data_IF_473594020775
#
_entry.id   IF_473594020775
#
_cell.length_a   1.000
_cell.length_b   1.000
_cell.length_c   1.000
_cell.angle_alpha   90.00
_cell.angle_beta   90.00
_cell.angle_gamma   90.00
#
_symmetry.space_group_name_H-M   'P 1'
#
loop_
_entity.id
_entity.type
_entity.pdbx_description
1 polymer ?
#
# COMPACT_ATOMS: atom_id res chain seq x y z
N UNK A 1 10.86 18.48 -14.69
CA UNK A 1 9.87 17.17 -13.98
C UNK A 1 10.40 15.89 -15.34
N UNK A 2 10.88 15.18 -14.85
CA UNK A 2 11.12 13.78 -15.55
C UNK A 2 9.85 13.19 -16.51
N UNK A 3 9.85 12.30 -16.98
CA UNK A 3 8.72 11.75 -17.36
C UNK A 3 9.48 10.30 -17.69
N UNK A 4 9.04 9.09 -17.17
CA UNK A 4 9.08 7.66 -16.81
C UNK A 4 7.95 7.28 -17.90
N UNK A 5 9.03 6.98 -18.94
CA UNK A 5 8.24 6.17 -20.11
C UNK A 5 7.89 4.35 -19.82
N UNK A 6 7.02 3.76 -20.09
CA UNK A 6 6.50 2.62 -19.75
C UNK A 6 6.57 1.93 -21.11
N UNK A 7 6.89 0.99 -21.50
CA UNK A 7 7.20 0.11 -22.33
C UNK A 7 5.88 -1.10 -22.08
N UNK A 8 5.14 -1.92 -23.03
CA UNK A 8 4.23 -2.61 -22.68
C UNK A 8 5.21 -3.93 -22.50
N UNK A 9 5.12 -4.76 -22.17
CA UNK A 9 5.51 -6.11 -21.91
C UNK A 9 4.26 -7.34 -22.18
N UNK A 10 3.67 -7.61 -21.38
CA UNK A 10 2.38 -8.29 -21.45
C UNK A 10 1.20 -7.68 -20.66
N UNK A 11 -0.15 -8.27 -21.29
CA UNK A 11 -1.49 -7.71 -20.84
C UNK A 11 -1.90 -9.11 -20.69
N UNK A 12 -2.87 -8.87 -19.41
CA UNK A 12 -3.63 -10.23 -19.35
C UNK A 12 -5.18 -9.55 -19.03
N UNK A 13 -6.30 -10.05 -19.91
CA UNK A 13 -8.00 -10.18 -19.69
C UNK A 13 -7.77 -11.37 -18.52
N UNK A 14 -8.55 -11.05 -17.47
CA UNK A 14 -9.16 -11.90 -16.19
C UNK A 14 -10.20 -12.16 -16.38
N UNK A 15 -10.32 -13.70 -16.41
CA UNK A 15 -11.58 -14.11 -16.88
C UNK A 15 -12.62 -14.59 -15.78
N UNK A 16 -11.78 -14.21 -14.44
CA UNK A 16 -12.59 -14.45 -13.32
C UNK A 16 -12.56 -13.33 -12.45
N UNK A 17 -14.40 -13.58 -11.86
CA UNK A 17 -14.56 -12.19 -11.14
C UNK A 17 -13.80 -12.01 -9.43
N UNK A 18 -12.22 -11.40 -10.12
CA UNK A 18 -12.21 -10.46 -9.18
C UNK A 18 -12.21 -9.13 -8.57
N UNK A 19 -11.91 -9.23 -7.70
CA UNK A 19 -12.75 -7.48 -7.13
C UNK A 19 -11.68 -6.98 -7.46
N UNK A 20 -10.90 -6.09 -6.48
CA UNK A 20 -9.93 -5.21 -7.01
C UNK A 20 -8.51 -5.54 -6.34
N UNK A 21 -7.89 -4.61 -6.99
CA UNK A 21 -5.85 -5.33 -5.92
C UNK A 21 -6.40 -4.82 -4.71
N UNK A 22 -6.14 -5.26 -3.32
CA UNK A 22 -6.05 -5.05 -2.21
C UNK A 22 -4.18 -4.66 -1.92
N UNK A 23 -3.22 -5.31 -2.50
CA UNK A 23 -1.95 -4.91 -2.13
C UNK A 23 -1.19 -5.76 -3.17
N UNK A 24 0.13 -5.43 -3.40
CA UNK A 24 0.86 -6.24 -4.47
C UNK A 24 2.48 -6.28 -4.57
N UNK A 25 2.91 -6.80 -4.55
CA UNK A 25 4.41 -6.84 -4.29
C UNK A 25 5.55 -7.53 -6.10
N UNK A 26 6.25 -6.39 -6.17
CA UNK A 26 6.53 -7.06 -7.08
C UNK A 26 8.55 -7.70 -7.04
N UNK A 27 8.67 -8.95 -7.15
CA UNK A 27 9.98 -9.49 -6.62
C UNK A 27 11.29 -9.02 -7.86
N UNK A 28 12.47 -9.13 -7.25
CA UNK A 28 14.03 -8.70 -8.11
C UNK A 28 13.54 -9.34 -9.63
N UNK A 29 13.66 -10.25 -9.70
CA UNK A 29 13.27 -11.25 -11.50
C UNK A 29 11.84 -10.78 -12.21
N UNK A 30 11.12 -10.25 -11.55
CA UNK A 30 10.39 -9.51 -12.39
C UNK A 30 8.88 -10.05 -12.32
N UNK A 31 8.58 -10.98 -11.16
CA UNK A 31 7.66 -11.84 -11.08
C UNK A 31 6.96 -10.85 -10.49
N UNK A 32 5.46 -10.36 -10.55
CA UNK A 32 4.50 -9.12 -9.84
C UNK A 32 3.80 -10.51 -8.79
N UNK A 33 3.57 -10.20 -7.72
CA UNK A 33 2.15 -10.56 -6.91
C UNK A 33 0.97 -9.83 -6.40
N UNK A 34 -0.15 -10.21 -6.95
CA UNK A 34 -1.42 -9.48 -6.74
C UNK A 34 -2.21 -10.05 -5.36
N UNK A 35 -2.42 -9.71 -4.37
CA UNK A 35 -3.23 -9.96 -3.77
C UNK A 35 -4.79 -9.05 -3.84
N UNK A 36 -5.87 -10.21 -3.85
CA UNK A 36 -7.07 -9.36 -4.40
C UNK A 36 -8.14 -10.60 -3.37
N UNK A 37 -9.76 -10.21 -3.68
CA UNK A 37 -10.23 -11.13 -3.06
C UNK A 37 -11.74 -11.33 -4.62
N UNK A 38 -12.09 -12.46 -4.27
CA UNK A 38 -13.28 -12.72 -5.34
C UNK A 38 -14.61 -11.81 -4.89
N UNK A 39 -14.73 -11.52 -6.12
CA UNK A 39 -16.31 -10.48 -6.15
C UNK A 39 -17.36 -10.80 -5.82
N UNK A 40 -17.38 -11.98 -6.06
CA UNK A 40 -18.90 -12.60 -5.16
C UNK A 40 -18.62 -13.38 -3.41
N UNK A 41 -17.36 -13.38 -3.29
CA UNK A 41 -17.53 -13.34 -1.47
C UNK A 41 -16.25 -12.54 -1.37
N UNK A 42 -16.33 -11.39 -1.01
CA UNK A 42 -15.21 -10.72 -0.30
C UNK A 42 -14.68 -11.03 0.61
N UNK A 43 -14.68 -12.27 1.59
CA UNK A 43 -14.07 -13.06 2.61
C UNK A 43 -12.98 -14.22 2.02
N UNK A 44 -13.21 -14.48 0.56
CA UNK A 44 -12.32 -15.36 -0.18
C UNK A 44 -11.27 -14.54 -0.47
N UNK A 45 -10.05 -14.42 -0.33
CA UNK A 45 -8.88 -13.93 -0.89
C UNK A 45 -7.87 -14.55 -1.63
N UNK A 46 -7.29 -14.75 -2.51
CA UNK A 46 -6.28 -15.10 -3.79
C UNK A 46 -5.40 -14.27 -4.34
N UNK A 47 -4.47 -15.00 -3.67
CA UNK A 47 -2.88 -14.84 -4.37
C UNK A 47 -2.55 -15.16 -5.67
N UNK A 48 -2.14 -13.94 -6.48
CA UNK A 48 -1.87 -14.13 -8.13
C UNK A 48 -0.53 -13.87 -8.48
N UNK A 49 -0.10 -14.97 -9.07
CA UNK A 49 1.52 -14.78 -9.82
C UNK A 49 0.79 -13.86 -11.26
N UNK A 50 1.93 -13.01 -11.48
CA UNK A 50 1.50 -12.00 -12.77
C UNK A 50 3.20 -12.41 -13.57
N UNK A 51 3.33 -13.10 -14.47
CA UNK A 51 4.79 -13.08 -14.83
C UNK A 51 4.57 -13.16 -16.36
N UNK A 52 5.81 -12.72 -17.63
CA UNK A 52 5.14 -12.93 -18.88
C UNK A 52 4.61 -14.40 -19.31
N UNK A 53 4.75 -15.14 -18.69
CA UNK A 53 4.36 -16.95 -18.45
C UNK A 53 2.81 -16.70 -18.75
N UNK A 54 2.36 -16.00 -17.96
CA UNK A 54 0.66 -15.85 -17.68
C UNK A 54 0.28 -15.50 -16.17
N UNK A 55 -1.09 -14.92 -15.76
CA UNK A 55 -1.67 -14.97 -14.47
C UNK A 55 -1.84 -16.45 -13.85
N UNK A 56 -1.42 -16.78 -12.60
CA UNK A 56 -1.95 -18.18 -12.05
C UNK A 56 -1.90 -17.57 -10.78
N UNK A 57 -3.46 -18.40 -10.32
CA UNK A 57 -3.29 -18.32 -8.65
C UNK A 57 -2.78 -18.83 -7.98
N UNK A 58 -1.90 -18.97 -6.91
CA UNK A 58 -0.80 -19.64 -6.03
C UNK A 58 -1.50 -19.91 -4.91
N UNK A 59 -2.42 -19.12 -4.03
CA UNK A 59 -2.89 -19.15 -3.28
C UNK A 59 -4.76 -18.91 -3.03
N UNK A 60 -5.46 -19.62 -2.29
CA UNK A 60 -6.73 -18.93 -2.16
C UNK A 60 -7.20 -19.45 -0.69
N UNK A 61 -7.82 -18.55 0.51
CA UNK A 61 -8.03 -18.99 1.43
C UNK A 61 -9.29 -17.45 1.69
N UNK A 62 -10.34 -18.31 2.95
CA UNK A 62 -11.57 -17.80 3.19
C UNK A 62 -11.05 -17.47 4.69
N UNK A 63 -11.45 -16.07 4.99
CA UNK A 63 -11.33 -15.13 6.34
C UNK A 63 -12.77 -15.55 6.87
N UNK A 64 -12.89 -16.16 8.06
CA UNK A 64 -14.09 -15.91 8.85
C UNK A 64 -14.85 -14.43 8.94
N UNK A 65 -13.81 -13.47 8.79
CA UNK A 65 -14.21 -11.72 9.49
C UNK A 65 -13.37 -11.06 8.72
N UNK A 66 -13.77 -10.95 7.35
CA UNK A 66 -13.35 -10.11 6.01
C UNK A 66 -12.50 -8.79 6.76
N UNK A 67 -13.09 -8.10 7.03
CA UNK A 67 -12.84 -6.75 7.93
C UNK A 67 -12.10 -6.87 8.64
N UNK A 68 -11.83 -7.92 9.74
CA UNK A 68 -10.79 -8.26 10.84
C UNK A 68 -9.84 -8.83 10.37
N UNK A 69 -9.45 -9.25 9.51
CA UNK A 69 -8.29 -10.29 9.17
C UNK A 69 -8.07 -10.21 7.74
N UNK A 70 -8.19 -9.07 6.84
CA UNK A 70 -7.31 -8.76 5.75
C UNK A 70 -6.19 -9.17 5.94
N UNK A 71 -5.74 -10.01 5.17
CA UNK A 71 -4.45 -10.32 4.57
C UNK A 71 -3.62 -8.98 4.48
N UNK A 72 -2.53 -9.06 4.27
CA UNK A 72 -1.42 -7.98 4.31
C UNK A 72 -0.12 -9.02 3.21
N UNK A 73 0.00 -8.64 2.21
CA UNK A 73 1.33 -8.93 1.56
C UNK A 73 2.77 -8.09 1.70
N UNK A 74 3.74 -8.58 2.13
CA UNK A 74 5.35 -8.07 1.73
C UNK A 74 5.90 -8.52 1.20
N UNK A 75 7.71 -8.31 0.64
CA UNK A 75 8.48 -8.67 0.31
C UNK A 75 9.77 -8.44 1.12
N UNK A 76 11.00 -9.10 0.92
CA UNK A 76 12.31 -9.14 1.07
C UNK A 76 12.88 -8.93 -0.41
N UNK A 77 12.16 -8.67 -1.35
CA UNK A 77 12.62 -8.86 -2.66
C UNK A 77 12.25 -9.78 -3.64
N UNK A 78 12.77 -10.98 -3.01
CA UNK A 78 13.13 -12.32 -3.68
C UNK A 78 11.68 -13.28 -3.19
N UNK A 79 11.36 -13.22 -2.14
CA UNK A 79 10.17 -14.01 -1.87
C UNK A 79 9.17 -13.04 -1.16
N UNK A 80 8.09 -13.38 -0.41
CA UNK A 80 6.62 -12.86 -0.42
C UNK A 80 6.57 -13.53 1.01
N UNK A 81 6.16 -12.56 1.74
CA UNK A 81 5.06 -12.91 3.48
C UNK A 81 3.77 -12.60 3.51
N UNK A 82 3.19 -13.45 3.42
CA UNK A 82 1.87 -13.18 4.05
C UNK A 82 1.34 -12.51 5.42
N UNK A 83 0.72 -11.82 6.12
CA UNK A 83 0.55 -11.82 7.35
C UNK A 83 -1.18 -11.68 7.49
N UNK A 84 -1.12 -12.88 8.61
CA UNK A 84 -2.72 -13.19 8.51
C UNK A 84 -3.15 -12.84 10.05
N UNK A 85 -4.35 -11.61 9.47
CA UNK A 85 -4.83 -11.60 11.36
C UNK A 85 -3.79 -10.73 12.05
N UNK A 86 -2.43 -10.89 12.07
CA UNK A 86 -1.34 -10.04 12.83
C UNK A 86 -1.16 -11.54 14.13
N UNK A 87 -1.47 -12.73 13.65
CA UNK A 87 -1.35 -13.65 14.57
C UNK A 87 -0.19 -14.35 13.64
N UNK A 88 0.07 -14.66 12.09
CA UNK A 88 0.99 -15.59 11.55
C UNK A 88 0.96 -14.97 10.48
N UNK A 89 2.54 -15.24 9.71
CA UNK A 89 3.21 -15.48 8.44
C UNK A 89 2.93 -16.49 7.62
N UNK A 90 2.40 -16.49 6.67
CA UNK A 90 2.38 -17.73 5.63
C UNK A 90 3.42 -16.52 4.53
N UNK A 91 4.89 -17.55 4.80
CA UNK A 91 6.26 -17.28 3.87
C UNK A 91 6.53 -17.88 2.87
N UNK A 92 6.06 -17.73 1.35
CA UNK A 92 6.33 -18.34 0.29
C UNK A 92 7.76 -18.07 -0.35
N UNK A 93 8.38 -19.11 -0.73
CA UNK A 93 9.96 -19.08 -1.38
C UNK A 93 10.04 -20.09 -2.86
N UNK A 94 10.84 -19.34 -3.69
CA UNK A 94 11.25 -20.05 -4.70
C UNK A 94 9.69 -20.31 -5.74
N UNK A 95 9.30 -21.24 -6.23
CA UNK A 95 8.28 -21.36 -6.62
C UNK A 95 7.03 -21.42 -6.24
N UNK A 96 7.14 -21.01 -5.03
CA UNK A 96 5.54 -20.73 -3.99
C UNK A 96 4.77 -21.99 -3.28
N UNK A 97 5.30 -22.79 -3.98
CA UNK A 97 4.46 -24.18 -3.70
C UNK A 97 4.53 -24.52 -2.01
N UNK A 98 5.34 -24.80 -1.53
CA UNK A 98 5.70 -25.45 -0.32
C UNK A 98 5.83 -23.86 0.45
N UNK A 99 4.83 -22.93 1.20
CA UNK A 99 5.23 -22.05 2.38
C UNK A 99 5.39 -22.54 3.30
N UNK A 100 6.44 -21.80 4.30
CA UNK A 100 6.40 -21.56 5.85
C UNK A 100 5.18 -21.12 6.58
N UNK A 101 4.82 -21.62 7.73
CA UNK A 101 4.00 -20.87 8.48
C UNK A 101 4.61 -21.02 9.95
N UNK A 102 4.61 -19.10 10.16
CA UNK A 102 5.75 -18.85 11.46
C UNK A 102 4.55 -18.03 12.25
N UNK A 103 4.43 -18.36 13.10
CA UNK A 103 3.70 -17.40 14.36
C UNK A 103 4.25 -16.37 14.90
N UNK A 104 2.92 -15.44 15.03
CA UNK A 104 3.63 -14.58 15.83
C UNK A 104 3.47 -14.05 17.30
N UNK A 105 4.45 -14.06 17.54
CA UNK A 105 4.57 -14.57 19.64
C UNK A 105 4.26 -13.17 19.94
N UNK A 106 3.22 -13.75 21.26
CA UNK A 106 2.60 -12.70 22.18
C UNK A 106 1.94 -10.95 21.41
N UNK A 107 1.07 -11.20 20.52
CA UNK A 107 0.44 -9.92 19.45
C UNK A 107 -0.13 -9.19 20.67
N UNK A 108 -0.62 -9.57 21.55
CA UNK A 108 -1.20 -8.78 22.92
C UNK A 108 -0.85 -7.92 23.92
N UNK A 109 0.38 -8.10 24.00
CA UNK A 109 1.62 -7.74 24.71
C UNK A 109 1.67 -6.01 23.99
N UNK A 110 1.65 -5.99 22.84
CA UNK A 110 1.88 -4.44 21.81
C UNK A 110 0.66 -3.97 21.23
N UNK A 111 0.17 -4.92 20.69
CA UNK A 111 -1.55 -4.48 19.89
C UNK A 111 -2.70 -4.66 20.63
N UNK A 112 -3.33 -3.61 20.87
CA UNK A 112 -4.03 -3.02 21.74
C UNK A 112 -5.60 -4.36 21.41
N UNK A 113 -6.16 -4.88 22.27
CA UNK A 113 -7.41 -5.73 21.62
C UNK A 113 -8.45 -5.43 20.44
N UNK A 114 -8.46 -4.06 20.45
CA UNK A 114 -9.37 -3.45 19.46
C UNK A 114 -9.03 -3.00 18.25
N UNK A 115 -7.41 -3.44 18.11
CA UNK A 115 -6.83 -2.55 16.98
C UNK A 115 -7.19 -3.83 15.35
N UNK A 116 -7.46 -3.23 14.47
CA UNK A 116 -7.38 -3.82 13.01
C UNK A 116 -6.66 -4.01 12.20
N UNK A 117 -5.69 -4.62 11.65
CA UNK A 117 -5.07 -4.27 10.70
C UNK A 117 -5.84 -3.78 8.89
N UNK A 118 -5.66 -3.11 8.25
CA UNK A 118 -5.43 -2.72 7.42
C UNK A 118 -4.72 -3.18 5.71
N UNK A 119 -5.35 -3.17 4.80
CA UNK A 119 -4.74 -3.50 3.73
C UNK A 119 -4.52 -2.51 2.91
N UNK A 120 -3.19 -1.65 3.18
CA UNK A 120 -2.52 -0.97 2.73
C UNK A 120 -1.12 -1.37 2.11
N UNK A 121 -0.95 -0.49 0.86
CA UNK A 121 0.74 -1.29 0.35
C UNK A 121 1.43 -0.57 1.92
N UNK A 122 2.15 -1.97 1.86
CA UNK A 122 3.41 -1.99 2.67
C UNK A 122 4.14 -2.59 2.06
N UNK A 123 5.35 -1.55 1.86
CA UNK A 123 6.65 -1.71 1.41
C UNK A 123 7.98 -2.07 2.40
N UNK A 124 8.69 -3.00 2.69
CA UNK A 124 9.96 -2.91 3.55
C UNK A 124 11.20 -3.30 2.44
N UNK A 125 12.32 -2.79 2.88
CA UNK A 125 13.66 -3.34 2.49
C UNK A 125 14.50 -3.91 4.18
N UNK A 126 14.06 -3.76 5.33
CA UNK A 126 14.46 -4.17 6.08
C UNK A 126 13.01 -5.13 7.29
N UNK A 127 14.43 -5.88 8.17
CA UNK A 127 13.39 -6.97 8.89
C UNK A 127 12.70 -6.40 9.92
N UNK A 128 12.08 -5.05 9.95
CA UNK A 128 10.84 -4.53 10.09
C UNK A 128 9.32 -3.87 9.28
N UNK A 129 8.54 -4.95 9.67
CA UNK A 129 8.00 -4.44 8.49
C UNK A 129 6.53 -3.32 9.23
N UNK A 130 6.49 -2.30 8.45
CA UNK A 130 5.40 -1.04 9.08
C UNK A 130 4.23 -1.71 8.77
N UNK A 131 2.88 -2.04 9.74
CA UNK A 131 1.60 -2.68 9.71
C UNK A 131 0.85 -1.26 9.93
N UNK A 132 -0.35 -1.39 9.38
CA UNK A 132 -1.18 0.13 9.65
C UNK A 132 -2.52 -0.54 10.12
N UNK A 133 -2.81 0.37 11.64
CA UNK A 133 -3.96 -0.49 12.18
C UNK A 133 -5.31 0.84 12.17
N UNK A 134 -6.19 0.64 12.61
CA UNK A 134 -7.53 1.04 13.12
C UNK A 134 -7.38 0.42 14.93
N UNK A 135 -7.76 1.73 15.48
CA UNK A 135 -8.23 1.39 16.82
C UNK A 135 -8.43 2.87 17.55
N UNK A 136 -9.74 3.38 17.22
CA UNK A 136 -10.97 2.78 17.62
C UNK A 136 -11.05 2.41 15.85
N UNK A 137 -11.91 1.29 15.58
CA UNK A 137 -12.51 0.72 14.40
C UNK A 137 -13.12 1.51 13.82
N UNK A 138 -12.96 2.25 12.35
CA UNK A 138 -13.36 3.19 11.57
C UNK A 138 -13.33 3.03 10.04
N UNK A 139 -14.17 2.19 9.41
CA UNK A 139 -13.97 1.76 8.49
C UNK A 139 -13.23 2.28 7.07
N UNK A 140 -12.18 1.67 7.23
CA UNK A 140 -10.82 2.40 6.10
C UNK A 140 -9.86 3.60 6.25
N UNK A 141 -9.94 3.89 7.82
CA UNK A 141 -9.06 4.82 8.03
C UNK A 141 -8.08 4.81 9.42
N UNK A 142 -7.15 3.81 9.21
CA UNK A 142 -6.51 3.42 9.87
C UNK A 142 -5.27 5.03 10.14
N UNK A 143 -5.26 5.26 11.24
CA UNK A 143 -4.67 5.90 12.35
C UNK A 143 -3.67 5.88 12.91
N UNK A 144 -3.12 4.49 13.46
CA UNK A 144 -2.06 4.15 14.27
C UNK A 144 -1.32 3.03 13.06
N UNK A 145 -0.25 2.66 13.72
CA UNK A 145 0.78 1.56 13.17
C UNK A 145 1.21 0.92 14.21
N UNK A 146 2.06 -0.27 13.68
CA UNK A 146 2.48 -1.11 14.56
C UNK A 146 3.95 -1.65 13.92
N UNK A 147 5.19 -1.53 14.42
CA UNK A 147 5.87 -2.36 13.72
C UNK A 147 6.48 -4.13 13.95
N UNK A 148 6.54 -4.34 12.76
CA UNK A 148 6.39 -6.63 12.69
C UNK A 148 8.37 -6.34 12.71
N UNK A 149 8.93 -7.20 13.82
CA UNK A 149 9.74 -7.45 13.10
C UNK A 149 9.86 -8.74 12.98
N UNK A 150 10.64 -9.25 12.01
CA UNK A 150 10.58 -11.03 11.25
C UNK A 150 11.55 -11.11 11.09
N UNK A 151 12.65 -12.20 11.88
CA UNK A 151 13.74 -12.73 11.23
C UNK A 151 13.24 -14.53 10.73
N UNK A 152 13.94 -14.36 9.36
CA UNK A 152 13.04 -15.63 8.52
C UNK A 152 14.22 -16.49 9.09
N UNK A 153 15.41 -16.77 8.90
CA UNK A 153 16.58 -17.77 9.68
C UNK A 153 16.41 -18.64 11.15
N UNK A 154 15.97 -17.37 12.24
CA UNK A 154 15.09 -17.92 13.54
C UNK A 154 13.67 -18.66 13.23
N UNK A 155 13.60 -18.02 11.73
CA UNK A 155 11.73 -18.05 12.21
C UNK A 155 11.19 -17.73 13.68
N UNK A 156 10.84 -16.33 13.50
CA UNK A 156 10.32 -15.95 14.71
C UNK A 156 10.05 -14.21 13.82
N UNK A 157 8.50 -14.05 14.41
CA UNK A 157 8.01 -12.79 14.28
C UNK A 157 7.17 -12.28 15.93
N UNK A 158 7.81 -10.98 15.92
CA UNK A 158 7.17 -10.65 17.05
C UNK A 158 6.77 -8.75 16.40
N UNK A 159 5.49 -8.19 17.48
CA UNK A 159 5.43 -7.00 17.38
C UNK A 159 6.54 -6.13 18.21
N UNK A 160 6.87 -4.96 18.04
CA UNK A 160 7.81 -4.16 18.58
C UNK A 160 7.67 -2.76 19.08
N UNK A 161 6.64 -2.37 18.46
CA UNK A 161 6.13 -0.75 18.58
C UNK A 161 4.52 -1.10 18.28
N UNK A 162 3.58 0.24 18.82
CA UNK A 162 2.64 0.31 18.44
C UNK A 162 2.06 2.63 18.57
N UNK A 163 1.98 2.89 17.89
CA UNK A 163 2.05 3.96 17.78
C UNK A 163 1.38 4.73 16.36
N UNK A 164 0.95 6.30 16.80
CA UNK A 164 0.64 7.17 15.61
C UNK A 164 1.27 8.17 14.88
N UNK A 165 0.86 9.02 13.82
CA UNK A 165 1.46 9.74 13.32
C UNK A 165 1.10 11.05 14.69
N UNK A 166 2.78 11.99 15.01
CA UNK A 166 2.53 13.11 15.86
C UNK A 166 1.93 14.24 14.72
N UNK A 167 0.73 14.52 14.94
CA UNK A 167 0.20 16.27 14.24
C UNK A 167 0.75 16.87 14.29
N UNK A 168 1.64 17.52 15.35
CA UNK A 168 2.02 18.91 16.08
C UNK A 168 2.92 19.55 14.24
N UNK A 169 3.93 19.02 13.57
CA UNK A 169 4.27 19.44 12.58
C UNK A 169 3.91 19.39 11.41
N UNK A 170 2.30 19.19 11.29
CA UNK A 170 1.50 19.28 10.21
C UNK A 170 0.73 20.74 10.44
N UNK A 171 0.99 21.49 9.09
CA UNK A 171 0.79 23.06 9.34
C UNK A 171 -0.69 22.83 9.10
N UNK A 172 -1.35 22.12 8.34
CA UNK A 172 -2.61 22.37 8.05
C UNK A 172 -3.65 21.35 8.98
N UNK A 173 -3.23 20.39 10.04
CA UNK A 173 -3.63 19.84 11.21
C UNK A 173 -4.58 20.47 12.07
N UNK A 174 -5.94 20.35 12.69
CA UNK A 174 -6.14 21.06 13.28
C UNK A 174 -5.97 20.57 14.78
N UNK A 175 -4.81 21.69 15.39
CA UNK A 175 -4.89 20.81 16.80
C UNK A 175 -5.68 20.89 17.75
N UNK A 176 -7.02 21.49 17.71
CA UNK A 176 -8.10 21.58 18.69
C UNK A 176 -8.66 20.46 18.62
N UNK A 177 -8.37 19.21 17.71
CA UNK A 177 -9.08 18.04 17.56
C UNK A 177 -8.22 16.70 18.11
N UNK A 178 -8.55 16.09 18.54
CA UNK A 178 -7.81 14.92 19.22
C UNK A 178 -7.45 13.76 18.24
N UNK A 179 -8.15 13.77 16.91
CA UNK A 179 -7.63 12.86 15.71
C UNK A 179 -6.52 12.63 14.96
N UNK A 180 -5.88 11.89 14.97
CA UNK A 180 -4.25 11.76 14.59
C UNK A 180 -4.20 11.16 13.15
N UNK A 181 -3.72 11.71 12.28
CA UNK A 181 -3.44 11.89 10.86
C UNK A 181 -3.83 10.39 10.31
N UNK A 182 -4.66 10.16 9.36
CA UNK A 182 -4.85 9.09 8.61
C UNK A 182 -3.59 8.78 8.08
N UNK A 183 -3.33 7.43 7.92
CA UNK A 183 -1.91 6.89 7.23
C UNK A 183 -2.82 5.96 5.91
N UNK A 184 -2.29 6.14 5.24
CA UNK A 184 -2.68 5.48 3.56
C UNK A 184 -1.84 4.56 3.28
N UNK A 185 -0.30 4.94 3.41
CA UNK A 185 0.51 3.84 2.82
C UNK A 185 1.64 3.77 3.88
N UNK A 186 2.42 3.06 4.28
CA UNK A 186 3.95 3.21 5.10
C UNK A 186 4.98 2.65 4.15
N UNK A 187 6.40 2.86 4.23
CA UNK A 187 7.56 2.18 4.00
C UNK A 187 8.46 2.35 4.76
N UNK A 188 9.13 1.29 5.24
CA UNK A 188 10.46 1.41 5.78
C UNK A 188 11.55 0.86 4.39
N UNK A 189 12.34 2.28 4.71
CA UNK A 189 13.68 2.05 3.33
C UNK A 189 14.90 2.61 4.05
N UNK A 190 15.62 1.84 3.31
CA UNK A 190 16.95 2.64 3.75
C UNK A 190 17.35 2.74 5.60
N UNK A 191 16.09 1.85 6.46
CA UNK A 191 16.45 2.11 7.81
C UNK A 191 15.74 3.18 8.41
N UNK A 192 14.92 3.50 7.61
CA UNK A 192 14.07 4.47 8.01
C UNK A 192 12.85 4.37 7.34
N UNK A 193 11.98 5.33 8.27
CA UNK A 193 10.49 4.80 7.94
C UNK A 193 9.83 6.18 7.46
N UNK A 194 8.77 6.02 6.57
CA UNK A 194 7.90 6.86 5.93
C UNK A 194 6.31 6.44 5.61
N UNK A 195 5.67 7.38 6.08
CA UNK A 195 4.43 7.43 6.09
C UNK A 195 3.97 8.58 4.66
N UNK A 196 3.05 8.31 4.21
CA UNK A 196 1.39 9.34 3.47
C UNK A 196 0.55 9.22 4.20
N UNK A 197 0.12 10.44 4.61
CA UNK A 197 -1.11 10.65 5.45
C UNK A 197 -1.88 11.66 4.22
N UNK A 198 -3.23 11.33 4.81
CA UNK A 198 -4.61 12.12 3.93
C UNK A 198 -5.55 12.46 5.00
N UNK A 199 -4.86 13.51 5.74
CA UNK A 199 -5.28 14.66 6.57
C UNK A 199 -6.27 14.13 7.75
N UNK A 200 -6.89 14.60 8.77
CA UNK A 200 -7.21 14.42 9.77
C UNK A 200 -9.48 13.93 9.78
N UNK A 201 -9.95 14.39 8.66
CA UNK A 201 -11.28 14.12 8.16
C UNK A 201 -11.58 12.56 8.88
N UNK A 202 -12.48 12.87 9.52
CA UNK A 202 -13.18 11.21 10.03
C UNK A 202 -14.71 11.15 8.58
N UNK A 203 -15.19 11.73 7.99
CA UNK A 203 -16.18 11.69 6.63
C UNK A 203 -15.29 11.43 5.77
N UNK A 204 -15.95 10.80 4.73
CA UNK A 204 -15.67 9.86 3.74
C UNK A 204 -14.89 11.02 2.74
N UNK A 205 -13.62 10.59 2.44
CA UNK A 205 -12.26 11.84 1.87
C UNK A 205 -12.68 11.57 0.36
N UNK A 206 -13.39 10.08 0.03
CA UNK A 206 -14.07 10.17 -1.65
C UNK A 206 -15.35 10.86 -1.88
N UNK A 207 -15.89 11.67 -0.76
CA UNK A 207 -17.27 12.47 -1.03
C UNK A 207 -16.85 13.80 -0.79
N UNK A 208 -16.34 14.00 0.19
CA UNK A 208 -16.37 15.23 0.32
C UNK A 208 -15.08 16.48 0.25
N UNK A 209 -13.56 15.12 -0.12
CA UNK A 209 -12.46 15.56 -0.38
C UNK A 209 -11.54 15.53 0.83
N UNK A 210 -10.27 15.89 0.64
CA UNK A 210 -9.27 15.74 2.43
C UNK A 210 -8.98 16.94 2.36
N UNK A 211 -8.44 17.00 3.22
CA UNK A 211 -8.13 18.58 4.41
C UNK A 211 -6.51 18.67 3.58
N UNK A 212 -5.95 17.75 4.12
CA UNK A 212 -4.44 18.29 3.16
C UNK A 212 -4.44 16.98 3.38
N UNK A 213 -2.82 16.39 2.30
CA UNK A 213 -2.11 15.63 2.23
C UNK A 213 -0.57 15.74 2.40
N UNK A 214 0.15 14.81 3.50
CA UNK A 214 1.54 14.81 3.60
C UNK A 214 2.43 13.27 3.60
N UNK A 215 3.68 13.77 2.71
CA UNK A 215 4.63 12.68 3.14
C UNK A 215 5.85 12.93 4.05
N UNK A 216 5.68 12.07 4.76
CA UNK A 216 6.55 12.56 6.26
C UNK A 216 7.63 11.49 6.71
N UNK A 217 9.09 11.26 7.04
CA UNK A 217 9.88 10.89 7.61
C UNK A 217 9.18 10.58 9.07
N UNK A 218 9.26 9.65 9.64
CA UNK A 218 8.53 9.72 11.25
C UNK A 218 9.72 8.52 11.71
N UNK A 219 9.83 8.88 12.95
CA UNK A 219 10.67 7.72 14.26
C UNK A 219 9.92 6.73 14.57
N UNK A 220 9.92 5.25 15.33
CA UNK A 220 9.17 4.23 15.12
C UNK A 220 7.67 4.96 16.30
N UNK A 221 8.28 5.87 17.14
CA UNK A 221 6.97 6.41 18.18
C UNK A 221 6.54 7.10 17.17
N UNK A 222 6.60 7.56 16.07
CA UNK A 222 5.72 8.01 15.33
C UNK A 222 5.77 9.92 15.17
N UNK A 223 7.23 10.39 15.77
CA UNK A 223 7.20 11.84 15.52
C UNK A 223 7.69 11.80 14.54
N UNK A 224 7.51 13.15 13.53
CA UNK A 224 7.74 13.51 12.56
C UNK A 224 9.40 13.62 12.77
N UNK A 225 9.51 13.32 11.65
CA UNK A 225 11.34 13.73 11.80
C UNK A 225 12.04 14.58 10.69
N UNK A 226 11.23 14.26 9.59
CA UNK A 226 11.48 15.30 7.96
C UNK A 226 9.92 15.08 7.61
N UNK A 227 9.46 16.61 6.88
CA UNK A 227 8.53 16.67 5.95
C UNK A 227 8.76 17.03 4.63
N UNK A 228 8.76 15.58 3.62
CA UNK A 228 9.17 15.43 2.23
C UNK A 228 7.98 16.12 1.55
N UNK A 229 7.11 16.03 1.84
CA UNK A 229 6.09 16.85 0.98
C UNK A 229 5.16 17.59 2.21
N UNK A 230 3.85 18.23 1.87
CA UNK A 230 2.53 18.14 2.55
C UNK A 230 1.85 19.60 0.84
N UNK A 231 0.88 19.15 1.34
CA UNK A 231 -0.15 20.11 0.26
C UNK A 231 -0.75 21.58 1.24
N UNK A 232 -1.24 22.47 0.33
CA UNK A 232 -2.27 23.24 0.90
C UNK A 232 -3.38 23.03 1.96
N UNK A 233 -4.08 23.43 2.59
CA UNK A 233 -5.45 23.20 3.07
C UNK A 233 -6.89 23.06 1.48
N UNK A 234 -6.64 21.68 1.39
CA UNK A 234 -7.37 21.49 0.33
C UNK A 234 -9.21 21.96 0.57
N UNK A 235 -9.26 21.88 1.45
CA UNK A 235 -11.07 22.51 1.89
C UNK A 235 -10.93 24.08 1.39
N UNK A 236 -9.83 24.25 2.11
CA UNK A 236 -10.09 26.07 1.53
C UNK A 236 -10.22 26.83 0.39
N UNK A 237 -9.68 25.38 -0.73
CA UNK A 237 -10.31 25.56 -1.76
C UNK A 237 -11.49 25.73 -2.82
N UNK A 238 -12.69 25.46 -2.07
CA UNK A 238 -14.29 25.33 -2.23
C UNK A 238 -14.30 24.75 -3.15
N UNK A 239 -13.36 23.62 -3.68
CA UNK A 239 -13.53 22.41 -4.15
C UNK A 239 -12.87 21.14 -3.95
N UNK A 240 -13.71 20.08 -4.54
CA UNK A 240 -13.44 18.36 -4.08
C UNK A 240 -11.78 18.31 -4.42
N UNK A 241 -11.10 18.36 -3.26
CA UNK A 241 -9.27 17.62 -4.14
C UNK A 241 -9.00 16.70 -2.86
N UNK A 242 -8.02 16.32 -3.35
CA UNK A 242 -7.08 15.02 -2.46
C UNK A 242 -6.92 13.60 -3.68
N UNK A 243 -5.35 13.62 -3.18
CA UNK A 243 -4.45 12.70 -3.36
C UNK A 243 -4.32 11.16 -2.82
N UNK A 244 -4.30 10.26 -3.46
CA UNK A 244 -3.92 8.63 -2.74
C UNK A 244 -2.23 8.79 -2.71
N UNK A 245 -1.82 8.62 -2.02
CA UNK A 245 -0.07 7.88 -1.21
C UNK A 245 0.09 6.34 -1.56
N UNK A 246 0.61 5.81 -2.28
CA UNK A 246 0.87 4.66 -2.74
C UNK A 246 2.28 4.36 -2.57
N UNK A 247 3.31 3.77 -1.69
CA UNK A 247 4.42 3.30 -1.99
C UNK A 247 4.44 2.36 -2.94
N UNK A 248 5.82 1.99 -3.70
CA UNK A 248 5.86 0.93 -4.18
C UNK A 248 7.56 0.51 -3.71
N UNK A 249 7.84 -1.07 -4.29
CA UNK A 249 8.83 -1.19 -3.96
C UNK A 249 10.16 -1.25 -4.44
N UNK A 250 10.24 0.03 -5.22
CA UNK A 250 11.07 0.69 -5.55
C UNK A 250 11.04 1.95 -4.86
N UNK A 251 12.10 3.51 -4.91
CA UNK A 251 11.77 4.26 -4.07
C UNK A 251 11.39 5.39 -4.50
N UNK A 252 9.76 5.22 -5.10
CA UNK A 252 8.82 5.89 -5.52
C UNK A 252 7.41 6.02 -5.08
N UNK A 253 7.24 6.80 -4.47
CA UNK A 253 5.54 7.45 -4.36
C UNK A 253 4.61 7.06 -5.53
N UNK A 254 3.34 6.60 -5.68
CA UNK A 254 2.53 6.87 -6.50
C UNK A 254 1.45 7.61 -6.01
N UNK A 255 1.69 8.72 -6.81
CA UNK A 255 0.06 9.65 -6.53
C UNK A 255 -1.10 9.76 -7.10
N UNK A 256 -2.12 9.80 -6.86
CA UNK A 256 -3.42 9.42 -7.54
C UNK A 256 -4.06 10.03 -7.36
N UNK A 257 -4.74 11.30 -8.05
CA UNK A 257 -6.10 12.25 -7.51
C UNK A 257 -7.33 11.36 -7.23
N UNK A 258 -7.83 12.10 -6.26
CA UNK A 258 -9.29 11.10 -5.87
C UNK A 258 -10.62 11.49 -6.66
N UNK A 259 -10.41 12.92 -7.43
CA UNK A 259 -11.02 12.92 -8.39
C UNK A 259 -10.72 13.60 -9.79
N UNK A 260 -11.87 13.13 -10.50
CA UNK A 260 -11.24 13.37 -12.24
C UNK A 260 -11.23 15.02 -12.74
N UNK A 261 -12.24 15.27 -11.84
CA UNK A 261 -11.52 16.98 -12.19
C UNK A 261 -10.62 17.92 -11.63
N UNK A 262 -9.89 17.14 -10.79
CA UNK A 262 -8.68 17.59 -10.14
C UNK A 262 -7.46 17.98 -11.23
N UNK A 263 -6.37 18.68 -10.87
CA UNK A 263 -5.58 19.83 -11.43
C UNK A 263 -4.67 18.69 -12.77
N UNK A 264 -4.93 17.76 -12.16
CA UNK A 264 -3.88 16.22 -13.15
C UNK A 264 -4.77 15.61 -13.98
N UNK A 265 -6.13 16.17 -13.66
CA UNK A 265 -7.03 15.43 -14.50
C UNK A 265 -7.19 13.92 -14.67
N UNK A 266 -6.75 13.62 -13.75
CA UNK A 266 -6.86 11.80 -13.20
C UNK A 266 -5.80 10.99 -13.34
N UNK A 267 -4.75 11.61 -13.66
CA UNK A 267 -3.57 11.19 -13.67
C UNK A 267 -2.36 10.86 -12.88
N UNK A 268 -1.80 10.12 -12.39
CA UNK A 268 -1.40 10.00 -11.83
C UNK A 268 0.69 10.55 -11.70
N UNK A 269 0.97 11.07 -10.53
CA UNK A 269 2.53 11.20 -10.52
C UNK A 269 3.04 10.12 -9.84
N UNK A 270 4.77 10.38 -9.91
CA UNK A 270 5.41 9.79 -9.01
C UNK A 270 6.09 11.03 -8.72
N UNK A 271 6.41 10.29 -6.97
CA UNK A 271 7.34 11.32 -6.19
C UNK A 271 8.29 10.49 -5.98
N UNK A 272 9.88 10.46 -6.13
CA UNK A 272 11.10 10.15 -5.66
C UNK A 272 11.55 10.33 -4.45
N UNK A 273 11.59 9.44 -2.94
CA UNK A 273 12.26 9.45 -1.90
C UNK A 273 13.66 9.58 -1.87
N UNK A 274 14.53 9.14 -3.57
CA UNK A 274 15.86 8.96 -3.35
C UNK A 274 16.38 10.64 -4.28
N UNK A 275 15.41 11.13 -4.59
CA UNK A 275 15.89 12.54 -5.27
C UNK A 275 14.73 13.46 -5.19
N UNK A 276 13.88 13.47 -5.05
CA UNK A 276 12.75 14.53 -4.47
C UNK A 276 12.44 15.45 -5.38
N UNK A 277 12.06 14.40 -6.28
CA UNK A 277 11.65 15.17 -7.67
C UNK A 277 10.21 14.69 -8.75
N UNK A 278 9.38 15.31 -8.60
CA UNK A 278 8.07 15.13 -9.03
C UNK A 278 8.58 14.27 -11.01
N UNK A 279 7.47 13.45 -11.11
CA UNK A 279 8.00 12.68 -12.56
C UNK A 279 6.61 12.03 -12.98
N UNK A 280 6.12 12.31 -13.93
CA UNK A 280 5.24 12.40 -14.85
C UNK A 280 5.14 10.35 -15.27
N UNK A 281 4.09 10.03 -15.82
CA UNK A 281 4.06 8.53 -16.39
C UNK A 281 3.63 8.61 -17.56
N UNK A 282 4.45 7.98 -18.58
CA UNK A 282 3.93 7.55 -19.70
C UNK A 282 3.74 6.45 -19.70
N UNK A 283 2.56 6.06 -19.82
CA UNK A 283 1.20 5.07 -19.90
C UNK A 283 2.18 4.34 -21.71
N UNK A 284 2.31 2.89 -22.00
CA UNK A 284 2.22 2.96 -23.54
C UNK A 284 0.82 2.76 -24.30
N UNK A 285 1.37 3.34 -25.18
CA UNK A 285 -0.13 3.27 -26.31
C UNK A 285 -1.63 2.12 -26.18
N UNK A 286 -2.77 2.81 -25.91
CA UNK A 286 -3.61 2.00 -25.38
C UNK A 286 -4.00 1.33 -24.27
N UNK A 287 -2.97 2.02 -23.17
CA UNK A 287 -3.27 1.79 -21.87
C UNK A 287 -3.87 2.99 -21.18
N UNK A 288 -4.22 4.40 -21.38
CA UNK A 288 -4.64 5.23 -21.14
C UNK A 288 -5.55 5.18 -19.93
N UNK A 289 -6.48 4.30 -19.86
CA UNK A 289 -7.11 3.88 -18.86
C UNK A 289 -6.55 2.95 -17.61
N UNK A 290 -5.38 2.66 -17.83
CA UNK A 290 -4.37 1.63 -17.21
C UNK A 290 -4.44 2.56 -15.17
N UNK A 291 -3.90 2.28 -14.53
CA UNK A 291 -3.15 2.83 -13.17
C UNK A 291 -1.84 2.12 -13.01
N UNK A 292 -0.72 2.77 -12.37
CA UNK A 292 0.19 1.99 -11.82
C UNK A 292 -0.14 1.84 -10.51
N UNK A 293 0.01 0.39 -10.38
CA UNK A 293 -0.19 -0.37 -8.77
C UNK A 293 1.44 -0.35 -8.55
N UNK A 294 2.79 -0.72 -8.49
CA UNK A 294 3.64 -1.07 -8.21
C UNK A 294 4.33 -0.77 -9.11
N UNK A 295 5.85 -0.85 -8.81
CA UNK A 295 7.19 -0.58 -10.03
C UNK A 295 8.51 -1.23 -9.00
N UNK A 296 9.23 -1.79 -9.48
CA UNK A 296 10.49 -1.80 -9.04
C UNK A 296 11.81 -1.06 -10.17
N UNK A 297 12.77 -1.04 -10.12
CA UNK A 297 13.92 -0.18 -10.79
C UNK A 297 13.39 -0.91 -12.67
N UNK A 298 12.88 -1.63 -12.57
CA UNK A 298 12.70 -1.99 -13.94
C UNK A 298 11.31 -2.67 -14.67
N UNK A 299 10.61 -2.65 -13.65
CA UNK A 299 9.72 -3.60 -13.90
C UNK A 299 8.08 -3.12 -13.29
N UNK A 300 7.03 -2.20 -13.83
CA UNK A 300 5.77 -2.14 -13.48
C UNK A 300 4.50 -3.08 -13.29
N UNK A 301 3.69 -2.94 -12.36
CA UNK A 301 2.72 -3.23 -12.73
C UNK A 301 1.45 -2.46 -12.28
N UNK A 302 0.57 -2.60 -13.68
CA UNK A 302 -0.70 -1.84 -14.34
C UNK A 302 -1.69 -2.49 -14.10
N UNK A 303 -2.98 -1.69 -13.77
CA UNK A 303 -4.24 -2.53 -13.78
C UNK A 303 -4.87 -1.64 -14.46
N UNK A 304 -6.17 -2.41 -14.87
CA UNK A 304 -7.50 -1.50 -15.36
C UNK A 304 -8.83 -2.22 -14.50
N UNK A 305 -9.41 -1.01 -13.63
CA UNK A 305 -10.67 -1.61 -13.07
C UNK A 305 -12.09 -1.14 -13.88
N UNK A 306 -13.22 -2.11 -14.11
CA UNK A 306 -14.17 -1.74 -14.88
C UNK A 306 -15.52 -2.56 -14.36
N UNK A 307 -16.10 -2.62 -12.89
CA UNK A 307 -16.89 -3.38 -11.95
C UNK A 307 -16.50 -4.43 -11.43
N UNK A 308 -15.18 -4.09 -11.67
CA UNK A 308 -14.34 -5.47 -10.96
C UNK A 308 -12.40 -5.50 -11.85
N UNK A 309 -11.71 -5.91 -11.23
CA UNK A 309 -10.56 -5.92 -11.89
C UNK A 309 -10.29 -6.71 -13.04
N UNK A 310 -10.33 -5.94 -13.95
CA UNK A 310 -10.37 -6.39 -15.72
C UNK A 310 -9.02 -6.94 -16.24
N UNK A 311 -8.17 -6.01 -16.57
CA UNK A 311 -6.51 -6.34 -16.56
C UNK A 311 -5.61 -6.22 -15.82
N UNK A 312 -4.95 -6.61 -15.83
CA UNK A 312 -3.46 -7.34 -15.38
C UNK A 312 -2.60 -6.77 -16.46
N UNK A 313 -1.30 -6.19 -16.52
CA UNK A 313 -0.42 -5.58 -17.37
C UNK A 313 1.25 -5.54 -16.86
N UNK A 314 1.96 -6.22 -17.28
CA UNK A 314 3.07 -5.63 -17.13
C UNK A 314 3.87 -5.01 -18.04
N UNK A 315 4.66 -3.96 -17.29
CA UNK A 315 5.56 -2.99 -18.40
C UNK A 315 6.81 -3.03 -18.04
N UNK A 316 7.88 -2.47 -18.50
CA UNK A 316 9.01 -2.48 -18.24
C UNK A 316 9.23 -0.67 -18.52
N UNK A 317 10.01 -0.54 -17.73
CA UNK A 317 10.38 1.33 -17.48
C UNK A 317 11.31 1.47 -18.73
N UNK A 318 11.33 2.79 -19.62
CA UNK A 318 12.58 2.71 -20.38
C UNK A 318 13.79 4.10 -20.31
#
# INVERSE_FOLDING_TARGET
MGKLKLSLLNKWELDKDYSFILNSVILHDGRALVLTSKKENSNCYSLLEVSPLGVKEIDAWDCDHAWKEEPLVFTDGQNIGIIKAGKEIVYYTGDFSHPEIIAIKDPQSILPKKAQERYFQIVTDSDQIPVCFEDPVYTNQARNFALLEFDREKKQAKWTTYSHIDKKDLKHHDMSSDVCPKIDSMKSWKQELYAFSSGESQTSVNKWGMDYYALVKISSDGRIIEKLLESELLKALGKKTGVNGIFTDSPYLILSPLFKNDDWKGKQKLFSLATREWCDIALPRGMSKHKLQNMTDNFCLTFLYDRGLKELALCRID
#
